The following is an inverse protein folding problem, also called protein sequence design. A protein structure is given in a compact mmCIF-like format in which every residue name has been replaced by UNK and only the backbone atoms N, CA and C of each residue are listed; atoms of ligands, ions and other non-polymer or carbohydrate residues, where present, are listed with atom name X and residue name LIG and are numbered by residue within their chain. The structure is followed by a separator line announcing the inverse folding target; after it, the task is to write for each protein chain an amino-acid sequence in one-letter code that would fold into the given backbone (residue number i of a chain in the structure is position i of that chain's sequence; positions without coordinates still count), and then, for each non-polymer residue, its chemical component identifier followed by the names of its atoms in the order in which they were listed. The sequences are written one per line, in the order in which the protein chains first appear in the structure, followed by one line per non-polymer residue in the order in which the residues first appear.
data_IF_879862758327
#
_entry.id   IF_879862758327
#
_cell.length_a   1.000
_cell.length_b   1.000
_cell.length_c   1.000
_cell.angle_alpha   90.00
_cell.angle_beta   90.00
_cell.angle_gamma   90.00
#
_symmetry.space_group_name_H-M   'P 1'
#
loop_
_entity.id
_entity.type
_entity.pdbx_description
1 polymer ?
#
# COMPACT_ATOMS: atom_id res chain seq x y z
N UNK A 1 -19.06 14.37 17.43
CA UNK A 1 -19.62 12.88 16.60
C UNK A 1 -18.64 12.69 15.17
N UNK A 2 -18.23 11.46 15.25
CA UNK A 2 -17.57 11.15 14.65
C UNK A 2 -17.72 9.69 14.00
N UNK A 3 -18.11 9.71 12.42
CA UNK A 3 -18.71 8.59 11.98
C UNK A 3 -17.54 8.01 11.96
N UNK A 4 -17.42 6.63 12.76
CA UNK A 4 -16.95 5.70 12.36
C UNK A 4 -16.94 5.21 11.42
N UNK A 5 -16.22 5.06 10.58
CA UNK A 5 -15.88 4.60 8.71
C UNK A 5 -15.45 3.77 8.87
N UNK A 6 -16.20 2.21 9.06
CA UNK A 6 -16.11 0.94 8.98
C UNK A 6 -14.69 0.76 7.93
N UNK A 7 -14.00 0.02 8.36
CA UNK A 7 -12.64 -0.24 7.28
C UNK A 7 -12.93 -0.94 6.28
N UNK A 8 -12.60 -0.86 5.05
CA UNK A 8 -12.87 -0.80 3.76
C UNK A 8 -12.32 -2.31 3.27
N UNK A 9 -13.12 -3.48 2.84
CA UNK A 9 -12.19 -5.11 2.56
C UNK A 9 -12.73 -5.27 1.01
N UNK A 10 -12.00 -5.28 0.34
CA UNK A 10 -11.64 -5.77 -0.82
C UNK A 10 -11.12 -6.73 -1.57
N UNK A 11 -11.16 -8.39 -1.77
CA UNK A 11 -10.48 -9.09 -2.66
C UNK A 11 -10.02 -8.28 -3.61
N UNK A 12 -10.70 -7.87 -4.19
CA UNK A 12 -10.93 -7.90 -5.79
C UNK A 12 -9.40 -6.60 -5.74
N UNK A 13 -9.89 -5.81 -4.64
CA UNK A 13 -8.88 -5.43 -4.91
C UNK A 13 -7.24 -5.69 -4.51
N UNK A 14 -7.16 -6.09 -3.54
CA UNK A 14 -5.95 -7.10 -2.82
C UNK A 14 -5.54 -7.99 -4.23
N UNK A 15 -6.37 -8.46 -4.81
CA UNK A 15 -5.75 -9.36 -6.17
C UNK A 15 -5.55 -8.59 -7.34
N UNK A 16 -6.28 -7.34 -7.38
CA UNK A 16 -5.52 -6.38 -8.47
C UNK A 16 -4.17 -5.95 -8.05
N UNK A 17 -3.82 -5.72 -7.10
CA UNK A 17 -2.72 -5.01 -6.56
C UNK A 17 -1.95 -6.66 -6.59
N UNK A 18 -1.86 -7.36 -6.09
CA UNK A 18 -1.12 -8.35 -6.45
C UNK A 18 -0.50 -8.65 -7.79
N UNK A 19 -1.65 -8.53 -8.97
CA UNK A 19 -0.58 -8.90 -10.02
C UNK A 19 0.28 -7.73 -10.34
N UNK A 20 0.64 -6.90 -9.93
CA UNK A 20 1.85 -5.74 -9.87
C UNK A 20 2.81 -6.26 -9.77
N UNK A 21 3.54 -7.00 -10.64
CA UNK A 21 4.97 -7.77 -10.29
C UNK A 21 6.54 -6.88 -10.07
N UNK A 22 6.06 -5.58 -10.13
CA UNK A 22 7.21 -4.88 -10.01
C UNK A 22 7.69 -4.06 -8.74
N UNK A 23 7.99 -3.70 -7.88
CA UNK A 23 8.01 -2.66 -6.80
C UNK A 23 7.92 -1.39 -7.53
N UNK A 24 6.54 -0.81 -6.75
CA UNK A 24 6.35 0.66 -7.04
C UNK A 24 7.52 1.97 -6.86
N UNK A 25 8.22 1.19 -5.59
CA UNK A 25 9.02 2.20 -5.29
C UNK A 25 10.42 2.14 -6.33
N UNK A 26 11.26 0.76 -6.57
CA UNK A 26 12.64 0.87 -7.07
C UNK A 26 12.47 -0.17 -8.02
N UNK A 27 11.34 -0.83 -8.78
CA UNK A 27 11.24 -1.57 -9.82
C UNK A 27 11.52 -2.50 -9.75
N UNK A 28 12.52 -3.39 -8.75
CA UNK A 28 13.18 -4.82 -8.47
C UNK A 28 11.05 -5.48 -8.97
N UNK A 29 11.83 -6.66 -9.42
CA UNK A 29 10.83 -8.01 -10.01
C UNK A 29 9.99 -8.33 -8.66
N UNK A 30 8.99 -9.27 -7.90
CA UNK A 30 8.68 -9.69 -6.77
C UNK A 30 8.23 -8.52 -5.35
N UNK A 31 7.22 -8.93 -5.61
CA UNK A 31 6.44 -7.45 -4.66
C UNK A 31 5.39 -8.32 -3.68
N UNK A 32 5.38 -7.38 -2.70
CA UNK A 32 3.89 -8.16 -1.83
C UNK A 32 2.94 -6.94 -1.71
N UNK A 33 1.76 -7.40 -0.65
CA UNK A 33 0.48 -6.23 -0.58
C UNK A 33 0.95 -6.14 0.59
N UNK A 34 1.18 -4.43 0.77
CA UNK A 34 1.76 -3.92 1.62
C UNK A 34 0.70 -2.90 2.45
N UNK A 35 -0.18 -2.90 3.58
CA UNK A 35 -1.14 -1.97 4.18
C UNK A 35 -0.27 -0.92 4.79
N UNK A 36 -0.95 0.58 4.47
CA UNK A 36 -0.72 1.67 5.29
C UNK A 36 -0.64 1.20 6.82
N UNK A 37 1.01 1.75 7.30
CA UNK A 37 1.29 1.69 8.59
C UNK A 37 0.63 3.03 9.83
N UNK A 38 0.22 3.25 9.02
CA UNK A 38 -0.90 4.55 9.80
C UNK A 38 -2.00 4.55 10.28
N UNK A 39 -2.60 4.86 11.70
CA UNK A 39 -3.86 4.88 11.81
C UNK A 39 -4.49 3.61 11.99
N UNK A 40 -3.61 2.64 12.79
CA UNK A 40 -3.57 1.25 12.91
C UNK A 40 -3.60 0.66 14.44
N UNK A 41 -4.07 0.02 14.98
CA UNK A 41 -3.54 -0.23 16.51
C UNK A 41 -2.66 -1.56 16.41
N UNK A 42 -1.76 -2.02 16.86
CA UNK A 42 -1.10 -3.56 16.29
C UNK A 42 -1.46 -4.52 16.01
N UNK A 43 -0.85 -5.15 14.54
CA UNK A 43 -1.73 -5.79 14.28
C UNK A 43 -2.65 -5.97 13.66
N UNK A 44 -3.72 -4.70 13.24
CA UNK A 44 -4.55 -4.18 13.28
C UNK A 44 -4.77 -3.92 11.26
N UNK A 45 -5.43 -4.10 10.26
CA UNK A 45 -4.95 -3.87 8.71
C UNK A 45 -5.91 -2.35 8.45
N UNK A 46 -5.64 -1.28 8.01
CA UNK A 46 -6.50 -0.18 7.73
C UNK A 46 -7.23 -0.80 6.23
N UNK A 47 -7.57 0.18 5.53
CA UNK A 47 -8.60 0.19 4.51
C UNK A 47 -7.30 -0.63 3.21
N UNK A 48 -8.50 -1.69 2.74
CA UNK A 48 -7.83 -2.64 1.43
C UNK A 48 -7.13 -1.77 0.45
N UNK A 49 -8.14 -0.94 0.12
CA UNK A 49 -7.45 0.25 -1.01
C UNK A 49 -5.86 1.01 -0.53
N UNK A 50 -6.08 1.22 0.82
CA UNK A 50 -4.76 1.76 1.51
C UNK A 50 -3.49 1.17 1.13
N UNK A 51 -3.07 0.25 0.20
CA UNK A 51 -2.27 -0.42 0.09
C UNK A 51 -1.57 -0.11 -1.04
N UNK A 52 -0.24 -0.69 -1.41
CA UNK A 52 1.27 -0.48 -1.91
C UNK A 52 1.54 -1.89 -2.33
N UNK A 53 1.84 -1.98 -3.87
CA UNK A 53 2.86 -3.23 -4.45
C UNK A 53 3.86 -2.77 -3.80
N UNK A 54 4.94 -3.55 -2.95
CA UNK A 54 6.26 -3.41 -2.63
C UNK A 54 7.34 -4.81 -2.77
N UNK A 55 8.16 -4.13 -3.26
CA UNK A 55 9.26 -5.38 -2.69
C UNK A 55 9.69 -5.73 -1.33
N UNK A 56 10.04 -6.98 -0.91
CA UNK A 56 10.08 -7.01 0.78
C UNK A 56 11.37 -6.36 1.38
N UNK A 57 12.15 -5.70 0.32
CA UNK A 57 12.86 -4.83 0.88
C UNK A 57 12.83 -3.37 0.70
N UNK A 58 11.70 -3.09 0.19
CA UNK A 58 11.18 -1.60 0.36
C UNK A 58 9.97 -1.83 1.46
N UNK A 59 9.30 -3.03 1.47
CA UNK A 59 8.95 -2.93 2.74
C UNK A 59 8.74 -2.99 4.12
N UNK A 60 10.32 -3.89 4.41
CA UNK A 60 10.51 -3.86 5.62
C UNK A 60 11.28 -2.69 6.06
N UNK A 61 12.19 -1.59 5.28
CA UNK A 61 12.22 -0.37 5.46
C UNK A 61 11.41 0.60 6.04
N UNK A 62 10.05 -0.04 5.61
CA UNK A 62 9.49 1.16 5.72
C UNK A 62 8.22 0.89 6.70
N UNK A 63 8.50 -0.63 7.17
CA UNK A 63 7.33 -0.82 8.36
C UNK A 63 8.43 -1.13 9.79
N UNK A 64 9.86 -1.69 9.42
CA UNK A 64 10.91 -2.09 10.58
C UNK A 64 11.70 -1.67 10.12
N UNK A 65 12.44 -1.25 9.28
CA UNK A 65 13.71 0.04 8.87
C UNK A 65 14.37 0.52 10.31
N UNK A 66 15.60 1.51 10.02
CA UNK A 66 15.62 2.02 11.03
C UNK A 66 16.94 3.29 10.39
N UNK A 67 16.63 2.90 8.98
CA UNK A 67 17.16 4.34 8.12
C UNK A 67 15.88 5.69 8.10
N UNK A 68 15.09 5.15 7.78
CA UNK A 68 13.71 6.34 7.77
C UNK A 68 13.24 7.01 9.37
N UNK A 69 13.32 7.99 9.47
CA UNK A 69 12.18 8.46 10.84
C UNK A 69 10.88 8.32 11.01
N UNK A 70 9.68 8.10 11.52
CA UNK A 70 8.89 8.24 11.45
C UNK A 70 7.80 8.38 10.49
N UNK A 71 7.92 9.92 9.88
CA UNK A 71 7.32 11.02 8.86
C UNK A 71 7.97 10.75 7.71
N UNK A 72 9.16 10.04 7.73
CA UNK A 72 9.90 10.04 6.40
C UNK A 72 9.15 8.39 6.04
N UNK A 73 8.59 7.35 6.75
CA UNK A 73 8.22 6.05 6.32
C UNK A 73 7.10 6.33 5.89
N UNK A 74 6.24 7.16 6.78
CA UNK A 74 4.46 7.77 6.23
C UNK A 74 4.51 8.40 4.85
N UNK A 75 5.95 8.89 4.67
CA UNK A 75 5.30 9.63 3.49
C UNK A 75 5.77 8.63 2.14
N UNK A 76 6.81 8.10 2.34
CA UNK A 76 7.37 6.95 1.67
C UNK A 76 5.94 6.12 1.39
N UNK A 77 5.35 5.46 2.42
CA UNK A 77 4.33 4.61 2.10
C UNK A 77 2.98 5.42 1.68
N UNK A 78 3.17 6.41 1.89
CA UNK A 78 1.28 7.23 1.01
C UNK A 78 2.07 7.68 -0.70
N UNK A 79 3.48 7.46 -0.77
CA UNK A 79 3.93 8.29 -2.49
C UNK A 79 3.55 6.71 -2.69
N UNK A 80 4.17 5.46 -2.10
CA UNK A 80 3.63 4.25 -2.93
C UNK A 80 2.59 3.55 -3.32
N UNK A 81 1.47 3.94 -2.42
CA UNK A 81 -0.04 3.66 -2.78
C UNK A 81 -0.40 4.59 -3.87
N UNK A 82 0.17 6.08 -3.81
CA UNK A 82 -0.46 6.64 -5.07
C UNK A 82 -0.09 6.30 -6.55
N UNK A 83 1.55 5.67 -6.34
CA UNK A 83 1.89 4.84 -7.71
C UNK A 83 1.40 3.47 -7.74
N UNK A 84 0.99 3.21 -6.39
CA UNK A 84 0.13 1.60 -7.10
C UNK A 84 -1.07 1.88 -7.64
N UNK A 85 -2.01 3.28 -6.74
CA UNK A 85 -3.38 3.64 -7.31
C UNK A 85 -3.03 3.86 -9.45
N UNK A 86 -2.05 4.60 -9.45
CA UNK A 86 -1.54 4.98 -10.99
C UNK A 86 -1.15 3.89 -11.54
N UNK A 87 -0.43 2.65 -11.36
CA UNK A 87 -0.52 1.63 -12.00
C UNK A 87 -1.78 0.50 -12.56
N UNK A 88 -2.56 0.64 -11.19
CA UNK A 88 -3.78 -0.09 -11.37
C UNK A 88 -4.71 0.70 -12.63
N UNK A 89 -4.79 1.90 -12.51
CA UNK A 89 -5.63 2.27 -13.68
C UNK A 89 -5.08 2.59 -14.78
N UNK A 90 -3.98 2.48 -14.86
CA UNK A 90 -2.90 2.27 -15.86
C UNK A 90 -2.86 0.40 -16.38
N UNK A 91 -3.15 -0.42 -15.96
CA UNK A 91 -3.78 -1.57 -16.18
C UNK A 91 -5.05 -1.94 -16.25
N UNK A 92 -6.22 -1.00 -16.27
CA UNK A 92 -7.39 -1.04 -16.10
C UNK A 92 -8.45 -2.15 -15.55
N UNK A 93 -7.58 -2.14 -13.86
CA UNK A 93 -8.38 -2.66 -12.80
C UNK A 93 -8.96 -1.67 -12.06
N UNK A 94 -9.17 -0.03 -12.78
CA UNK A 94 -9.57 0.98 -11.54
C UNK A 94 -10.14 1.50 -12.31
N UNK A 95 -11.19 1.83 -12.85
CA UNK A 95 -11.30 3.40 -14.01
C UNK A 95 -12.71 3.48 -13.09
N UNK A 96 -12.75 5.49 -12.87
CA UNK A 96 -14.04 5.75 -12.53
C UNK A 96 -15.48 5.05 -13.25
N UNK A 97 -16.82 5.36 -13.00
CA UNK A 97 -17.77 5.46 -13.31
C UNK A 97 -18.59 6.34 -13.59
#
# INVERSE_FOLDING_TARGET
MGVSMAIYRSKKWLAAVGQIERCVLCGTWGTQVAHRNELKGMGLKTDDCATAALCPECHHEIDNGNKLNREERRCLMNRAIVLTVIKLVRMRKVVPK
#
